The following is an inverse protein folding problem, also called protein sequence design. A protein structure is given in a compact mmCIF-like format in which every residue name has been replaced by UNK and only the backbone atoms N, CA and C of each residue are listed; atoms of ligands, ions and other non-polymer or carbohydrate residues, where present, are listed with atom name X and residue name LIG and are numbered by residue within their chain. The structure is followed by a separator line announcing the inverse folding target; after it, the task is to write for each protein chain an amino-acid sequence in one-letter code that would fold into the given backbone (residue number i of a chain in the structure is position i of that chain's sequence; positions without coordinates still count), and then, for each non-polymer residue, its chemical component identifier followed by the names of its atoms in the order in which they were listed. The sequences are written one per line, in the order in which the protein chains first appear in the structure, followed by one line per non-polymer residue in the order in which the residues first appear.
data_IF_190941268178
#
_entry.id   IF_190941268178
#
_cell.length_a   1.000
_cell.length_b   1.000
_cell.length_c   1.000
_cell.angle_alpha   90.00
_cell.angle_beta   90.00
_cell.angle_gamma   90.00
#
_symmetry.space_group_name_H-M   'P 1'
#
loop_
_entity.id
_entity.type
_entity.pdbx_description
1 polymer ?
#
# COMPACT_ATOMS: atom_id res chain seq x y z
N UNK A 1 13.43 -31.00 -6.65
CA UNK A 1 13.83 -30.15 -6.07
C UNK A 1 14.32 -28.51 -6.85
N UNK A 2 15.06 -29.14 -8.19
CA UNK A 2 15.80 -28.05 -9.16
C UNK A 2 14.55 -27.00 -9.17
N UNK A 3 13.39 -27.48 -9.61
CA UNK A 3 12.08 -26.35 -10.00
C UNK A 3 11.69 -25.43 -9.22
N UNK A 4 11.91 -25.95 -7.70
CA UNK A 4 11.32 -25.33 -6.59
C UNK A 4 12.18 -24.37 -6.68
N UNK A 5 13.84 -24.48 -6.69
CA UNK A 5 14.74 -23.37 -6.44
C UNK A 5 14.81 -21.94 -7.73
N UNK A 6 14.48 -22.53 -8.81
CA UNK A 6 14.37 -21.53 -9.94
C UNK A 6 13.27 -20.53 -9.54
N UNK A 7 12.35 -21.07 -9.55
CA UNK A 7 10.64 -20.36 -9.04
C UNK A 7 10.86 -19.16 -7.38
N UNK A 8 11.79 -19.94 -6.59
CA UNK A 8 12.18 -19.10 -5.88
C UNK A 8 13.52 -18.04 -5.83
N UNK A 9 14.09 -17.79 -7.02
CA UNK A 9 14.77 -16.91 -7.55
C UNK A 9 14.13 -16.10 -8.13
N UNK A 10 13.49 -16.76 -9.19
CA UNK A 10 12.32 -15.56 -10.07
C UNK A 10 11.38 -14.49 -9.31
N UNK A 11 10.65 -15.45 -7.87
CA UNK A 11 10.08 -15.17 -6.74
C UNK A 11 10.45 -13.68 -6.12
N UNK A 12 11.63 -13.96 -5.31
CA UNK A 12 12.86 -12.65 -4.51
C UNK A 12 13.41 -11.67 -5.48
N UNK A 13 13.83 -12.14 -6.81
CA UNK A 13 13.85 -10.85 -8.00
C UNK A 13 12.86 -10.02 -7.77
N UNK A 14 11.66 -10.67 -8.43
CA UNK A 14 10.22 -10.11 -8.14
C UNK A 14 9.80 -8.94 -7.05
N UNK A 15 9.91 -10.10 -5.99
CA UNK A 15 9.38 -9.13 -4.89
C UNK A 15 10.45 -8.05 -4.59
N UNK A 16 11.93 -7.89 -4.67
CA UNK A 16 12.84 -6.47 -4.81
C UNK A 16 12.40 -6.09 -5.59
N UNK A 17 12.06 -6.20 -7.20
CA UNK A 17 11.72 -5.05 -7.61
C UNK A 17 10.67 -4.30 -7.63
N UNK A 18 9.65 -5.12 -6.80
CA UNK A 18 8.23 -4.72 -6.16
C UNK A 18 8.42 -3.92 -5.03
N UNK A 19 9.63 -4.07 -4.34
CA UNK A 19 10.06 -2.97 -3.19
C UNK A 19 10.68 -1.63 -3.73
N UNK A 20 11.63 -1.64 -4.40
CA UNK A 20 11.62 -0.64 -4.81
C UNK A 20 10.55 -0.05 -5.68
N UNK A 21 10.02 -0.67 -6.84
CA UNK A 21 8.63 0.18 -7.38
C UNK A 21 7.88 1.01 -5.96
N UNK A 22 7.51 0.21 -5.40
CA UNK A 22 6.63 0.57 -3.98
C UNK A 22 7.92 2.10 -3.55
N UNK A 23 8.89 1.84 -3.06
CA UNK A 23 9.51 2.58 -2.06
C UNK A 23 9.87 3.99 -3.27
N UNK A 24 10.11 3.87 -4.55
CA UNK A 24 10.05 4.56 -5.55
C UNK A 24 8.84 5.60 -5.52
N UNK A 25 7.46 5.00 -5.79
CA UNK A 25 6.50 5.39 -6.02
C UNK A 25 6.15 6.64 -4.96
N UNK A 26 6.17 6.60 -4.02
CA UNK A 26 5.85 7.46 -2.83
C UNK A 26 6.56 8.74 -3.16
N UNK A 27 7.55 9.16 -3.30
CA UNK A 27 8.31 10.00 -3.67
C UNK A 27 8.48 10.65 -5.37
N UNK A 28 8.28 10.01 -6.48
CA UNK A 28 7.58 10.37 -7.45
C UNK A 28 6.34 11.08 -7.92
N UNK A 29 5.33 10.32 -6.70
CA UNK A 29 3.54 10.99 -6.32
C UNK A 29 3.52 12.03 -6.14
N UNK A 30 4.72 12.43 -4.82
CA UNK A 30 5.04 13.82 -4.27
C UNK A 30 5.41 14.83 -5.06
N UNK A 31 6.32 14.96 -6.40
CA UNK A 31 6.38 15.59 -6.99
C UNK A 31 5.26 15.42 -8.12
N UNK A 32 4.55 15.29 -8.61
CA UNK A 32 3.57 15.28 -9.65
C UNK A 32 2.62 15.87 -8.41
N UNK A 33 2.24 15.88 -7.20
CA UNK A 33 1.30 16.32 -6.45
C UNK A 33 1.54 18.16 -6.65
N UNK A 34 3.29 18.58 -6.74
CA UNK A 34 3.23 19.82 -7.12
C UNK A 34 2.48 20.75 -8.01
N UNK A 35 1.74 19.46 -8.92
CA UNK A 35 1.34 20.03 -10.19
C UNK A 35 -0.22 19.87 -10.35
N UNK A 36 -0.49 18.42 -10.12
CA UNK A 36 -1.66 17.63 -10.56
C UNK A 36 -2.18 17.41 -8.97
N UNK A 37 -3.68 17.77 -8.72
CA UNK A 37 -4.68 17.64 -7.10
C UNK A 37 -4.97 16.08 -7.10
N UNK A 38 -4.53 15.63 -6.15
CA UNK A 38 -5.02 14.47 -4.87
C UNK A 38 -5.44 14.28 -5.88
N UNK A 39 -6.78 14.09 -6.28
CA UNK A 39 -7.78 13.35 -6.79
C UNK A 39 -7.68 12.63 -8.20
N UNK A 40 -6.90 13.43 -9.24
CA UNK A 40 -6.50 13.82 -10.20
C UNK A 40 -5.60 12.36 -10.25
N UNK A 41 -4.29 12.44 -9.51
CA UNK A 41 -3.23 11.63 -9.73
C UNK A 41 -3.82 10.32 -8.90
N UNK A 42 -4.36 9.94 -7.83
CA UNK A 42 -4.95 9.10 -7.68
C UNK A 42 -6.00 8.46 -8.81
N UNK A 43 -6.68 8.68 -9.04
CA UNK A 43 -7.10 8.36 -10.49
C UNK A 43 -6.51 7.60 -11.90
N UNK A 44 -5.30 8.75 -12.16
CA UNK A 44 -4.39 8.77 -12.85
C UNK A 44 -3.57 7.19 -12.96
N UNK A 45 -3.24 7.15 -11.38
CA UNK A 45 -2.23 6.53 -10.64
C UNK A 45 -3.43 4.35 -11.09
N UNK A 46 -4.33 4.20 -10.28
CA UNK A 46 -5.02 3.36 -10.55
C UNK A 46 -5.67 3.50 -12.11
N UNK A 47 -6.25 4.22 -12.81
CA UNK A 47 -6.32 4.04 -14.08
C UNK A 47 -5.07 3.31 -15.19
N UNK A 48 -3.78 4.08 -14.41
CA UNK A 48 -2.30 3.66 -15.14
C UNK A 48 -2.17 2.39 -14.70
N UNK A 49 -2.30 1.37 -13.68
CA UNK A 49 -2.26 0.27 -12.91
C UNK A 49 -3.24 -0.87 -13.53
N UNK A 50 -4.78 -0.14 -14.28
CA UNK A 50 -6.03 -1.21 -14.29
C UNK A 50 -5.52 -1.18 -16.22
N UNK A 51 -5.00 -0.08 -16.84
CA UNK A 51 -4.10 0.02 -18.04
C UNK A 51 -3.01 -1.54 -18.26
N UNK A 52 -2.09 -1.13 -17.17
CA UNK A 52 -1.08 -1.81 -17.45
C UNK A 52 -1.39 -3.58 -17.62
N UNK A 53 -2.14 -4.10 -16.20
CA UNK A 53 -2.49 -4.89 -15.89
C UNK A 53 -3.52 -5.19 -17.33
N UNK A 54 -4.35 -4.79 -17.89
CA UNK A 54 -5.09 -5.06 -19.16
C UNK A 54 -4.07 -5.81 -20.19
N UNK A 55 -3.38 -4.67 -20.52
CA UNK A 55 -1.90 -5.09 -21.48
C UNK A 55 -1.09 -6.32 -21.06
N UNK A 56 -0.83 -6.65 -19.89
CA UNK A 56 -0.12 -7.82 -19.21
C UNK A 56 -0.53 -8.76 -19.40
N UNK A 57 -2.19 -8.84 -19.11
CA UNK A 57 -3.13 -10.02 -19.61
C UNK A 57 -3.17 -9.89 -20.92
N UNK A 58 -3.41 -9.41 -22.01
CA UNK A 58 -3.66 -9.31 -22.96
C UNK A 58 -2.15 -10.31 -24.00
N UNK A 59 -0.89 -9.37 -23.21
CA UNK A 59 0.42 -9.88 -23.83
C UNK A 59 0.88 -11.69 -23.61
N UNK A 60 -0.11 -11.75 -22.36
CA UNK A 60 0.06 -12.96 -21.96
C UNK A 60 -0.56 -14.11 -22.04
N UNK A 61 -1.80 -13.55 -23.05
CA UNK A 61 -3.16 -14.56 -23.58
C UNK A 61 -3.77 -15.10 -22.06
N UNK A 62 -3.52 -14.36 -20.75
CA UNK A 62 -4.65 -14.49 -20.36
C UNK A 62 -5.92 -15.15 -20.14
N UNK A 63 -6.50 -16.21 -19.55
CA UNK A 63 -8.16 -16.76 -19.79
C UNK A 63 -8.54 -15.44 -18.98
N UNK A 64 -9.83 -15.79 -19.68
CA UNK A 64 -11.13 -14.42 -19.26
C UNK A 64 -11.51 -15.33 -17.70
N UNK A 65 -11.49 -14.08 -16.68
CA UNK A 65 -12.06 -14.44 -15.37
C UNK A 65 -13.60 -14.45 -15.67
N UNK A 66 -14.19 -15.59 -15.15
CA UNK A 66 -15.43 -15.18 -14.53
C UNK A 66 -15.80 -15.33 -13.08
N UNK A 67 -16.76 -13.79 -12.72
CA UNK A 67 -16.77 -13.76 -11.22
C UNK A 67 -18.55 -14.90 -11.15
N UNK A 68 -18.64 -15.14 -9.81
CA UNK A 68 -20.47 -15.41 -9.53
C UNK A 68 -21.29 -14.43 -9.71
N UNK A 69 -21.62 -14.33 -9.48
CA UNK A 69 -22.98 -13.13 -9.00
C UNK A 69 -22.88 -12.60 -7.63
N UNK A 70 -22.48 -13.76 -6.71
CA UNK A 70 -22.39 -13.65 -5.42
C UNK A 70 -21.36 -12.52 -4.88
N UNK A 71 -20.36 -12.48 -5.80
CA UNK A 71 -19.00 -11.86 -5.62
C UNK A 71 -18.87 -10.50 -5.83
N UNK A 72 -19.83 -10.34 -6.78
CA UNK A 72 -19.70 -8.94 -7.34
C UNK A 72 -19.87 -7.56 -6.38
N UNK A 73 -20.60 -8.20 -5.16
CA UNK A 73 -20.66 -7.36 -3.80
C UNK A 73 -19.61 -6.81 -3.84
N UNK A 74 -19.12 -8.33 -2.79
CA UNK A 74 -17.40 -8.45 -2.62
C UNK A 74 -16.29 -7.02 -3.56
N UNK A 75 -16.49 -7.74 -4.38
CA UNK A 75 -15.37 -6.89 -5.02
C UNK A 75 -15.72 -5.78 -5.31
N UNK A 76 -17.27 -5.07 -5.67
CA UNK A 76 -17.71 -3.89 -5.08
C UNK A 76 -16.94 -3.17 -4.04
N UNK A 77 -17.48 -3.75 -2.67
CA UNK A 77 -16.28 -3.39 -1.71
C UNK A 77 -14.93 -3.27 -1.89
N UNK A 78 -14.41 -3.99 -2.07
CA UNK A 78 -13.02 -3.81 -2.27
C UNK A 78 -12.44 -2.81 -3.31
N UNK A 79 -12.80 -2.45 -4.53
CA UNK A 79 -13.28 -1.47 -5.73
C UNK A 79 -13.35 -0.13 -4.77
N UNK A 80 -14.74 -0.25 -4.21
CA UNK A 80 -14.51 1.59 -3.32
C UNK A 80 -13.65 1.97 -1.93
N UNK A 81 -13.58 0.44 -1.30
CA UNK A 81 -12.55 0.73 -0.20
C UNK A 81 -11.11 1.22 -0.77
N UNK A 82 -10.26 -0.13 -1.85
CA UNK A 82 -9.24 -0.33 -1.72
C UNK A 82 -8.42 0.57 -2.77
N UNK A 83 -9.83 0.79 -3.82
CA UNK A 83 -9.91 1.13 -5.66
C UNK A 83 -9.74 2.75 -5.30
N UNK A 84 -10.73 3.33 -4.35
CA UNK A 84 -11.20 4.63 -4.69
C UNK A 84 -11.20 5.72 -3.28
N UNK A 85 -11.65 5.36 -2.09
CA UNK A 85 -11.49 5.43 -0.94
C UNK A 85 -9.78 5.54 -0.63
N UNK A 86 -9.04 4.77 -0.21
CA UNK A 86 -7.54 4.59 -0.06
C UNK A 86 -6.78 5.13 -1.11
N UNK A 87 -6.74 5.46 -2.47
CA UNK A 87 -5.69 6.40 -2.75
C UNK A 87 -5.85 7.52 -3.38
N UNK A 88 -7.21 8.65 -2.92
CA UNK A 88 -7.48 9.39 -2.78
C UNK A 88 -7.21 9.58 -1.19
N UNK A 89 -7.14 9.08 0.08
CA UNK A 89 -6.89 9.23 1.11
C UNK A 89 -5.00 9.33 1.33
N UNK A 90 -4.62 8.22 0.48
CA UNK A 90 -2.94 8.61 0.48
C UNK A 90 -2.54 10.00 -0.40
N UNK A 91 -3.22 10.11 -1.22
CA UNK A 91 -2.55 11.92 -2.09
C UNK A 91 -2.88 12.68 -1.20
N UNK A 92 -4.36 12.90 -0.46
CA UNK A 92 -4.50 13.33 0.71
C UNK A 92 -3.34 14.10 1.73
N UNK A 93 -3.80 12.89 2.14
CA UNK A 93 -2.00 12.80 3.11
C UNK A 93 -1.01 13.20 2.82
N UNK A 94 -0.53 12.69 1.91
CA UNK A 94 1.06 12.88 1.33
C UNK A 94 1.33 14.18 0.68
N UNK A 95 0.20 14.89 0.01
CA UNK A 95 -0.01 16.40 -0.08
C UNK A 95 0.70 17.54 0.88
N UNK A 96 -0.27 16.95 1.96
CA UNK A 96 0.01 17.42 3.62
C UNK A 96 1.88 17.22 4.31
N UNK A 97 2.25 15.90 4.38
CA UNK A 97 3.45 15.47 4.63
C UNK A 97 4.63 15.18 3.66
N UNK A 98 5.53 15.15 4.32
CA UNK A 98 6.97 14.88 3.58
C UNK A 98 6.77 12.84 2.93
N UNK A 99 7.33 12.79 1.87
CA UNK A 99 7.35 11.56 1.15
C UNK A 99 7.77 10.62 2.21
N UNK A 100 8.88 10.98 2.70
CA UNK A 100 9.82 10.05 3.76
C UNK A 100 8.56 9.73 4.72
N UNK A 101 7.68 10.67 5.65
CA UNK A 101 7.30 10.34 6.08
C UNK A 101 5.77 9.02 5.87
N UNK A 102 5.10 9.66 4.82
CA UNK A 102 4.24 8.49 4.03
C UNK A 102 4.37 7.16 3.67
N UNK A 103 5.96 7.26 3.44
CA UNK A 103 6.24 5.87 2.72
C UNK A 103 6.64 5.21 4.32
N UNK A 104 7.13 5.94 5.24
CA UNK A 104 7.25 5.16 6.52
C UNK A 104 5.94 4.65 6.97
N UNK A 105 4.60 5.48 7.45
CA UNK A 105 3.41 5.38 7.70
C UNK A 105 2.45 4.24 6.59
N UNK A 106 3.19 4.15 5.91
CA UNK A 106 2.69 2.80 4.58
C UNK A 106 3.30 1.33 5.08
N UNK A 107 4.30 1.34 5.62
CA UNK A 107 4.46 0.24 6.46
C UNK A 107 3.51 -0.72 7.59
N UNK A 108 2.68 0.50 8.08
CA UNK A 108 1.42 0.22 8.87
C UNK A 108 0.24 -0.39 8.29
N UNK A 109 0.35 -0.41 7.18
CA UNK A 109 -0.72 -1.49 6.47
C UNK A 109 0.09 -2.65 6.90
N UNK A 110 0.94 -3.38 6.67
CA UNK A 110 1.36 -5.08 7.20
C UNK A 110 0.39 -5.29 8.71
N UNK A 111 0.54 -3.84 9.69
CA UNK A 111 -0.01 -4.16 11.16
C UNK A 111 -1.41 -4.06 11.18
N UNK A 112 -1.92 -3.54 10.36
CA UNK A 112 -3.10 -3.10 9.86
C UNK A 112 -4.29 -4.41 9.50
N UNK A 113 -3.26 -5.18 8.52
CA UNK A 113 -4.20 -6.11 7.58
C UNK A 113 -3.72 -7.78 8.66
N UNK A 114 -2.94 -7.55 9.57
CA UNK A 114 -2.44 -8.94 10.52
C UNK A 114 -3.18 -8.48 11.99
N UNK A 115 -4.00 -7.16 12.30
CA UNK A 115 -4.89 -6.83 13.08
C UNK A 115 -5.85 -7.32 12.95
N UNK A 116 -6.19 -6.89 11.67
CA UNK A 116 -7.55 -7.37 10.84
C UNK A 116 -8.28 -8.81 10.80
N UNK A 117 -6.46 -8.86 10.59
CA UNK A 117 -6.67 -11.00 9.76
C UNK A 117 -7.19 -11.53 11.51
N UNK A 118 -6.20 -10.99 12.58
CA UNK A 118 -6.49 -11.60 14.02
C UNK A 118 -8.31 -11.60 14.52
N UNK A 119 -8.26 -9.99 14.22
CA UNK A 119 -9.91 -9.82 15.11
C UNK A 119 -11.09 -10.38 14.04
N UNK A 120 -11.11 -10.06 12.78
CA UNK A 120 -12.17 -10.54 11.55
C UNK A 120 -12.33 -12.08 11.62
N UNK A 121 -11.26 -12.61 11.32
CA UNK A 121 -10.96 -14.24 11.02
C UNK A 121 -10.63 -14.90 12.51
N UNK A 122 -10.32 -14.54 13.20
CA UNK A 122 -9.82 -15.39 14.60
C UNK A 122 -8.69 -16.25 14.21
N UNK A 123 -7.57 -15.64 13.12
CA UNK A 123 -6.68 -16.43 13.08
C UNK A 123 -5.27 -16.21 14.10
N UNK A 124 -4.77 -17.21 14.32
CA UNK A 124 -3.66 -17.52 15.48
C UNK A 124 -2.78 -16.31 15.18
N UNK A 125 -2.63 -15.83 16.18
CA UNK A 125 -1.32 -14.72 16.83
C UNK A 125 -0.39 -14.88 17.54
N UNK A 126 0.45 -15.46 16.94
CA UNK A 126 1.99 -15.74 17.61
C UNK A 126 2.65 -14.62 18.24
N UNK A 127 3.60 -15.11 18.93
CA UNK A 127 4.44 -14.18 20.21
C UNK A 127 5.66 -13.46 18.97
N UNK A 128 5.59 -14.52 17.65
CA UNK A 128 6.87 -13.80 16.13
C UNK A 128 5.91 -12.85 15.23
N UNK A 129 4.80 -12.87 14.87
CA UNK A 129 4.26 -11.66 14.38
C UNK A 129 3.87 -10.51 15.20
N UNK A 130 3.79 -10.64 16.62
CA UNK A 130 3.63 -9.46 17.57
C UNK A 130 5.25 -8.98 17.57
N UNK A 131 6.27 -9.53 17.98
CA UNK A 131 7.63 -9.34 17.30
C UNK A 131 8.15 -8.23 16.52
N UNK A 132 7.69 -8.83 15.17
CA UNK A 132 7.42 -8.38 13.72
C UNK A 132 6.76 -7.35 13.89
N UNK A 133 5.46 -7.16 14.47
CA UNK A 133 4.72 -5.15 14.12
C UNK A 133 5.35 -4.58 15.23
N UNK A 134 6.02 -4.82 16.27
CA UNK A 134 6.64 -3.80 17.19
C UNK A 134 7.78 -3.55 16.56
N UNK A 135 8.65 -4.09 16.25
CA UNK A 135 9.61 -3.92 14.79
C UNK A 135 9.50 -2.74 13.91
N UNK A 136 8.41 -3.01 13.23
CA UNK A 136 7.72 -2.33 12.77
C UNK A 136 7.50 -0.80 13.05
N UNK A 137 6.82 -0.58 13.90
CA UNK A 137 6.14 0.07 14.45
C UNK A 137 7.45 1.33 14.98
N UNK A 138 8.37 0.59 15.77
CA UNK A 138 9.36 0.91 16.70
C UNK A 138 10.46 1.50 15.70
N UNK A 139 10.81 0.99 14.36
CA UNK A 139 11.38 1.56 12.98
C UNK A 139 11.01 2.46 12.35
N UNK A 140 9.72 2.40 12.69
CA UNK A 140 8.74 3.62 11.46
C UNK A 140 8.88 5.21 12.74
N UNK A 141 8.67 4.66 14.37
CA UNK A 141 8.65 5.67 15.30
C UNK A 141 10.40 6.44 15.41
N UNK A 142 11.46 5.87 14.95
CA UNK A 142 12.61 5.83 15.09
C UNK A 142 12.88 6.88 14.25
N UNK A 143 12.20 6.57 12.60
CA UNK A 143 12.97 6.97 11.25
C UNK A 143 12.44 8.07 11.23
N UNK A 144 10.67 8.71 12.25
CA UNK A 144 9.78 9.70 12.27
C UNK A 144 9.88 10.93 13.01
N UNK A 145 11.25 10.56 13.71
CA UNK A 145 11.94 11.24 14.85
C UNK A 145 12.62 12.75 14.14
N UNK A 146 11.94 13.90 14.81
CA UNK A 146 12.51 14.62 14.09
C UNK A 146 14.33 15.00 14.43
N UNK A 147 14.73 15.39 13.47
CA UNK A 147 16.66 15.51 13.36
C UNK A 147 16.64 16.68 13.64
N UNK A 148 15.44 17.69 13.96
CA UNK A 148 16.26 19.29 14.16
C UNK A 148 14.57 19.56 14.39
N UNK A 149 15.25 20.65 15.73
CA UNK A 149 14.06 21.62 16.50
C UNK A 149 12.94 22.49 15.62
N UNK A 150 12.63 22.46 14.28
CA UNK A 150 11.75 22.45 13.73
C UNK A 150 10.12 21.49 14.25
N UNK A 151 8.98 21.50 15.04
CA UNK A 151 8.41 20.75 14.63
C UNK A 151 7.45 20.70 13.31
N UNK A 152 8.21 19.93 12.44
CA UNK A 152 7.60 18.51 11.41
C UNK A 152 6.74 17.74 11.83
N UNK A 153 6.08 17.66 12.90
CA UNK A 153 5.13 17.17 13.41
C UNK A 153 3.93 17.08 12.20
N UNK A 154 4.35 15.43 11.97
CA UNK A 154 3.03 15.07 10.56
C UNK A 154 1.64 15.32 11.21
N UNK A 155 1.28 16.62 10.28
CA UNK A 155 0.16 16.83 10.82
C UNK A 155 -0.68 15.76 11.11
N UNK A 156 -1.41 15.80 12.19
CA UNK A 156 -2.42 14.66 12.91
C UNK A 156 -3.34 14.14 11.42
N UNK A 157 -3.80 15.35 10.89
CA UNK A 157 -4.97 14.53 9.60
C UNK A 157 -4.09 13.91 8.26
N UNK A 158 -2.74 14.49 7.58
CA UNK A 158 -2.27 13.90 7.01
C UNK A 158 -1.83 12.75 7.61
N UNK A 159 -1.44 12.14 8.81
CA UNK A 159 -0.98 11.28 8.84
C UNK A 159 -2.35 10.08 9.57
N UNK A 160 -3.34 10.73 9.56
CA UNK A 160 -4.92 9.69 10.10
C UNK A 160 -5.27 9.31 8.54
N UNK A 161 -5.16 10.39 7.50
CA UNK A 161 -5.37 10.03 5.74
C UNK A 161 -4.80 8.87 5.28
N UNK A 162 -3.06 9.14 6.19
CA UNK A 162 -1.88 7.04 5.21
C UNK A 162 -2.64 6.46 6.07
N UNK A 163 -3.07 6.76 7.02
CA UNK A 163 -3.55 5.39 7.89
C UNK A 163 -4.81 4.75 7.49
N UNK A 164 -5.74 5.56 7.39
CA UNK A 164 -7.15 5.28 6.25
C UNK A 164 -6.88 4.25 5.84
N UNK A 165 -5.83 5.51 4.71
CA UNK A 165 -5.45 4.30 3.26
C UNK A 165 -5.00 3.10 3.47
N UNK A 166 -4.11 2.62 4.11
CA UNK A 166 -3.78 1.55 4.44
C UNK A 166 -4.78 0.17 5.11
N UNK A 167 -5.89 0.79 6.10
CA UNK A 167 -7.01 0.50 6.42
C UNK A 167 -8.08 0.33 5.31
N UNK A 168 -8.12 0.70 4.31
CA UNK A 168 -8.56 0.91 2.89
C UNK A 168 -7.95 -0.26 2.36
N UNK A 169 -6.88 -0.69 2.42
CA UNK A 169 -6.07 -2.08 1.80
C UNK A 169 -6.18 -3.25 2.34
N UNK A 170 -6.23 -2.98 3.50
CA UNK A 170 -5.99 -4.17 5.15
C UNK A 170 -7.60 -4.77 4.75
#
# INVERSE_FOLDING_TARGET
MRVLTLTLHRGVVLALAAAALFGAATPAAKLLLAHVSPWMLAALLYLGSGIGLWVLRAVRRADAVRLAPSEWRWLGGAIAAGGVIAPVLLMVGLAGMPASGASLLLNAESVLTAVLAWFAFKENFDRRILLGMAAIVAGALVLSWPAGGASNVVGLWPALAVLGACLGWA
#
